data_IF_908550373649
#
_entry.id   IF_908550373649
#
_cell.length_a   1.000
_cell.length_b   1.000
_cell.length_c   1.000
_cell.angle_alpha   90.00
_cell.angle_beta   90.00
_cell.angle_gamma   90.00
#
_symmetry.space_group_name_H-M   'P 1'
#
loop_
_entity.id
_entity.type
_entity.pdbx_description
1 polymer ?
#
# COMPACT_ATOMS: atom_id res chain seq x y z
N UNK A 1 -51.62 -34.91 56.12
CA UNK A 1 -51.83 -34.71 54.98
C UNK A 1 -51.84 -33.26 54.32
N UNK A 2 -51.62 -32.22 55.47
CA UNK A 2 -52.10 -30.62 54.76
C UNK A 2 -50.17 -30.19 54.66
N UNK A 3 -49.47 -31.30 55.41
CA UNK A 3 -48.07 -30.71 54.89
C UNK A 3 -47.13 -31.38 53.89
N UNK A 4 -47.36 -32.26 53.35
CA UNK A 4 -47.51 -32.91 52.02
C UNK A 4 -48.03 -32.27 50.93
N UNK A 5 -48.87 -31.95 50.83
CA UNK A 5 -49.98 -30.91 49.77
C UNK A 5 -49.20 -29.56 49.79
N UNK A 6 -48.74 -28.77 51.33
CA UNK A 6 -48.02 -27.73 51.04
C UNK A 6 -46.35 -28.03 50.39
N UNK A 7 -45.84 -28.72 50.56
CA UNK A 7 -44.47 -29.26 50.38
C UNK A 7 -44.39 -29.44 49.05
N UNK A 8 -45.75 -29.71 48.52
CA UNK A 8 -45.66 -30.29 47.10
C UNK A 8 -46.30 -29.08 46.26
N UNK A 9 -46.88 -28.25 46.93
CA UNK A 9 -47.33 -26.56 46.05
C UNK A 9 -46.17 -25.72 46.22
N UNK A 10 -45.37 -25.51 47.42
CA UNK A 10 -43.89 -24.86 47.66
C UNK A 10 -42.74 -25.34 46.09
N UNK A 11 -42.92 -26.71 45.93
CA UNK A 11 -41.82 -27.42 44.97
C UNK A 11 -42.46 -26.60 43.78
N UNK A 12 -43.61 -26.73 43.27
CA UNK A 12 -44.36 -26.34 42.14
C UNK A 12 -44.17 -24.97 41.88
N UNK A 13 -44.39 -24.24 42.47
CA UNK A 13 -44.67 -22.50 42.71
C UNK A 13 -42.95 -22.44 42.42
N UNK A 14 -41.99 -22.90 43.24
CA UNK A 14 -40.81 -23.21 42.77
C UNK A 14 -40.29 -22.89 41.69
N UNK A 15 -40.66 -23.91 41.26
CA UNK A 15 -39.83 -25.07 39.48
C UNK A 15 -40.98 -23.85 38.57
N UNK A 16 -42.41 -23.57 38.62
CA UNK A 16 -42.43 -22.31 37.87
C UNK A 16 -41.65 -21.01 37.73
N UNK A 17 -41.10 -20.52 38.71
CA UNK A 17 -40.28 -19.36 39.06
C UNK A 17 -39.05 -19.32 38.51
N UNK A 18 -38.86 -21.13 38.51
CA UNK A 18 -37.48 -21.24 37.48
C UNK A 18 -37.77 -21.32 36.33
N UNK A 19 -39.04 -22.13 35.88
CA UNK A 19 -39.49 -22.01 34.22
C UNK A 19 -39.68 -20.26 33.87
N UNK A 20 -40.15 -19.61 34.29
CA UNK A 20 -40.29 -18.23 33.86
C UNK A 20 -39.26 -17.49 34.01
N UNK A 21 -38.25 -17.43 34.98
CA UNK A 21 -36.87 -16.90 35.13
C UNK A 21 -35.96 -17.43 33.98
N UNK A 22 -35.93 -18.72 33.65
CA UNK A 22 -35.19 -19.37 32.45
C UNK A 22 -35.54 -18.99 31.08
N UNK A 23 -36.69 -19.04 31.49
CA UNK A 23 -37.05 -18.63 29.96
C UNK A 23 -37.49 -17.08 29.27
N UNK A 24 -37.87 -16.47 30.56
CA UNK A 24 -37.37 -14.66 30.25
C UNK A 24 -36.16 -14.24 29.97
N UNK A 25 -35.48 -14.77 31.33
CA UNK A 25 -34.36 -14.51 31.08
C UNK A 25 -32.96 -15.41 29.76
N UNK A 26 -33.42 -16.19 30.00
CA UNK A 26 -32.68 -17.41 28.12
C UNK A 26 -33.60 -16.24 27.13
N UNK A 27 -34.56 -15.74 27.04
CA UNK A 27 -34.74 -15.32 25.78
C UNK A 27 -34.14 -13.94 25.79
N UNK A 28 -33.98 -13.37 26.49
CA UNK A 28 -33.45 -11.84 26.78
C UNK A 28 -31.86 -12.26 26.59
N UNK A 29 -31.12 -13.12 26.75
CA UNK A 29 -30.06 -13.19 26.77
C UNK A 29 -29.77 -13.97 25.43
N UNK A 30 -30.47 -14.83 24.94
CA UNK A 30 -30.35 -15.56 23.52
C UNK A 30 -30.76 -13.89 22.24
N UNK A 31 -30.74 -12.92 22.46
CA UNK A 31 -31.68 -11.85 21.46
C UNK A 31 -30.52 -11.15 21.96
N UNK A 32 -30.04 -10.75 22.88
CA UNK A 32 -28.90 -9.30 23.03
C UNK A 32 -27.86 -10.35 22.54
N UNK A 33 -27.09 -11.33 23.07
CA UNK A 33 -26.39 -12.14 23.10
C UNK A 33 -26.36 -12.10 20.97
N UNK A 34 -27.16 -12.51 20.45
CA UNK A 34 -26.62 -13.04 19.29
C UNK A 34 -27.12 -11.50 18.39
N UNK A 35 -27.81 -10.31 18.52
CA UNK A 35 -28.00 -9.52 17.82
C UNK A 35 -27.44 -7.96 18.18
N UNK A 36 -27.03 -7.81 19.33
CA UNK A 36 -25.98 -7.08 19.85
C UNK A 36 -24.69 -7.38 19.72
N UNK A 37 -24.22 -8.53 19.98
CA UNK A 37 -23.13 -8.94 19.77
C UNK A 37 -22.04 -10.29 19.33
N UNK A 38 -22.96 -10.98 18.62
CA UNK A 38 -22.46 -12.49 17.52
C UNK A 38 -22.54 -11.30 16.11
N UNK A 39 -23.67 -10.67 15.80
CA UNK A 39 -23.81 -10.51 14.51
C UNK A 39 -22.72 -9.58 14.02
N UNK A 40 -22.97 -8.28 15.02
CA UNK A 40 -22.01 -7.45 14.85
C UNK A 40 -20.68 -7.59 15.03
N UNK A 41 -20.03 -8.65 15.37
CA UNK A 41 -19.12 -8.70 15.40
C UNK A 41 -18.35 -9.45 14.13
N UNK A 42 -19.54 -10.85 13.64
CA UNK A 42 -19.32 -11.13 12.13
C UNK A 42 -19.22 -10.56 11.30
N UNK A 43 -19.86 -9.25 11.07
CA UNK A 43 -19.90 -7.68 10.12
C UNK A 43 -18.77 -6.94 10.06
N UNK A 44 -18.35 -7.25 11.31
CA UNK A 44 -16.24 -6.24 11.89
C UNK A 44 -15.70 -7.14 11.27
N UNK A 45 -15.59 -8.37 11.51
CA UNK A 45 -15.16 -9.69 11.13
C UNK A 45 -14.89 -9.49 9.73
N UNK A 46 -15.53 -9.44 8.81
CA UNK A 46 -15.87 -9.69 7.15
C UNK A 46 -15.22 -8.58 6.79
N UNK A 47 -15.64 -7.38 7.38
CA UNK A 47 -14.70 -6.15 6.46
C UNK A 47 -13.83 -5.49 7.09
N UNK A 48 -13.19 -6.19 8.75
CA UNK A 48 -11.57 -6.11 9.27
C UNK A 48 -10.65 -6.39 7.57
N UNK A 49 -10.05 -7.92 7.02
CA UNK A 49 -9.56 -8.33 6.37
C UNK A 49 -9.79 -7.41 4.78
N UNK A 50 -10.88 -7.07 4.05
CA UNK A 50 -11.06 -6.29 3.45
C UNK A 50 -10.50 -4.95 3.57
N UNK A 51 -10.71 -4.11 4.46
CA UNK A 51 -10.13 -2.68 4.46
C UNK A 51 -8.26 -2.99 4.95
N UNK A 52 -7.88 -4.35 5.60
CA UNK A 52 -6.79 -4.15 6.26
C UNK A 52 -5.71 -4.43 4.61
N UNK A 53 -6.42 -5.23 3.64
CA UNK A 53 -5.72 -5.33 2.45
C UNK A 53 -5.69 -4.85 1.49
N UNK A 54 -7.02 -3.96 1.49
CA UNK A 54 -6.92 -2.16 0.51
C UNK A 54 -5.84 -1.35 1.38
N UNK A 55 -5.71 -1.26 2.75
CA UNK A 55 -4.92 -0.31 3.02
C UNK A 55 -3.89 -0.76 2.97
N UNK A 56 -3.08 -1.87 3.38
CA UNK A 56 -1.59 -2.83 2.55
C UNK A 56 -1.55 -2.05 1.32
N UNK A 57 -2.06 -2.36 0.07
CA UNK A 57 -2.13 -2.39 -1.35
C UNK A 57 -1.99 -0.80 -1.40
N UNK A 58 -2.99 0.32 -0.73
CA UNK A 58 -2.95 1.65 -0.97
C UNK A 58 -1.40 2.28 -0.52
N UNK A 59 -1.29 1.90 1.09
CA UNK A 59 0.14 2.27 1.06
C UNK A 59 1.03 1.63 0.34
N UNK A 60 1.46 0.64 -0.53
CA UNK A 60 2.29 0.20 -1.39
C UNK A 60 2.44 1.42 -3.14
N UNK A 61 0.87 1.49 -3.03
CA UNK A 61 0.80 2.30 -4.31
C UNK A 61 1.44 3.40 -4.10
N UNK A 62 1.17 4.48 -2.56
CA UNK A 62 1.46 5.57 -2.07
C UNK A 62 3.24 5.94 -1.58
N UNK A 63 3.64 4.73 -1.50
CA UNK A 63 5.04 4.89 -1.37
C UNK A 63 5.59 4.64 -2.79
N UNK A 64 5.21 4.42 -3.87
CA UNK A 64 5.52 4.10 -5.19
C UNK A 64 5.80 5.45 -5.94
N UNK A 65 4.86 5.90 -5.30
CA UNK A 65 4.43 7.34 -5.95
C UNK A 65 5.07 8.81 -5.22
N UNK A 66 4.90 8.41 -4.34
CA UNK A 66 6.19 9.29 -3.47
C UNK A 66 7.45 9.08 -3.49
N UNK A 67 7.89 8.01 -3.93
CA UNK A 67 8.76 7.86 -4.45
C UNK A 67 9.56 8.24 -5.61
N UNK A 68 8.39 8.17 -6.46
CA UNK A 68 8.51 8.55 -8.24
C UNK A 68 8.53 10.47 -7.96
N UNK A 69 8.16 10.87 -7.12
CA UNK A 69 7.62 12.71 -7.04
C UNK A 69 8.69 12.77 -6.85
N UNK A 70 9.53 12.20 -5.87
CA UNK A 70 10.70 12.61 -5.60
C UNK A 70 12.13 12.50 -6.74
N UNK A 71 12.02 11.87 -7.02
CA UNK A 71 12.63 11.26 -8.62
C UNK A 71 12.76 12.59 -9.50
N UNK A 72 11.42 12.86 -9.38
CA UNK A 72 11.30 13.52 -10.76
C UNK A 72 11.24 15.07 -10.03
N UNK A 73 11.16 15.32 -9.04
CA UNK A 73 11.48 17.10 -8.51
C UNK A 73 12.99 16.88 -8.84
N UNK A 74 14.16 15.56 -8.20
CA UNK A 74 15.22 15.88 -8.19
C UNK A 74 15.87 16.20 -9.74
N UNK A 75 15.33 15.07 -11.03
CA UNK A 75 15.20 14.93 -12.05
C UNK A 75 15.44 16.25 -12.61
N UNK A 76 14.09 17.65 -12.02
CA UNK A 76 13.59 18.47 -12.47
C UNK A 76 14.37 19.87 -12.20
N UNK A 77 15.42 18.94 -10.75
CA UNK A 77 16.48 20.52 -10.00
C UNK A 77 17.84 20.49 -11.11
N UNK A 78 18.08 18.99 -11.40
CA UNK A 78 19.27 18.56 -12.01
C UNK A 78 19.26 19.05 -13.47
N UNK A 79 17.76 19.16 -14.25
CA UNK A 79 17.62 19.68 -15.58
C UNK A 79 17.84 21.75 -15.58
N UNK A 80 17.39 21.92 -14.55
CA UNK A 80 17.47 23.36 -14.22
C UNK A 80 18.90 23.62 -14.21
N UNK A 81 19.55 22.72 -13.66
CA UNK A 81 20.76 23.00 -12.89
C UNK A 81 22.07 22.70 -14.28
N UNK A 82 21.38 21.91 -14.58
CA UNK A 82 22.62 21.65 -16.32
C UNK A 82 22.27 22.43 -17.19
N UNK A 83 20.62 22.84 -17.59
CA UNK A 83 20.27 23.88 -18.76
C UNK A 83 20.64 25.40 -18.23
N UNK A 84 21.11 26.01 -17.15
CA UNK A 84 21.83 27.16 -16.74
C UNK A 84 23.41 26.98 -16.47
N UNK A 85 23.92 25.21 -16.75
CA UNK A 85 25.50 25.40 -16.81
C UNK A 85 25.63 25.46 -18.82
N UNK A 86 24.93 25.33 -19.30
CA UNK A 86 25.31 24.74 -20.69
C UNK A 86 24.48 26.14 -21.64
N UNK A 87 23.74 27.13 -20.76
CA UNK A 87 23.22 28.39 -20.69
C UNK A 87 24.22 29.67 -20.56
N UNK A 88 25.17 29.09 -19.48
CA UNK A 88 26.53 29.83 -19.32
C UNK A 88 27.45 29.67 -19.98
N UNK A 89 27.99 28.48 -20.42
CA UNK A 89 28.74 27.40 -20.92
C UNK A 89 28.64 28.68 -22.53
N UNK A 90 27.54 28.90 -23.24
CA UNK A 90 27.07 29.13 -24.57
C UNK A 90 27.59 30.94 -24.27
N UNK A 91 26.60 31.31 -23.43
CA UNK A 91 27.08 32.73 -23.16
C UNK A 91 28.49 33.37 -22.97
N UNK A 92 29.32 32.55 -22.42
CA UNK A 92 30.70 32.73 -22.50
C UNK A 92 31.45 31.93 -23.61
N UNK A 93 31.16 32.06 -24.53
CA UNK A 93 31.49 30.96 -25.95
C UNK A 93 32.51 32.13 -26.67
N UNK A 94 31.84 33.53 -26.69
CA UNK A 94 32.44 34.12 -27.87
C UNK A 94 33.74 34.95 -26.99
N UNK A 95 33.41 34.94 -25.79
CA UNK A 95 34.74 35.50 -25.06
C UNK A 95 35.81 34.80 -24.88
N UNK A 96 35.47 33.16 -24.30
CA UNK A 96 36.42 32.14 -24.38
C UNK A 96 37.06 32.26 -26.03
N UNK A 97 36.31 32.13 -27.18
CA UNK A 97 36.31 31.88 -28.52
C UNK A 97 38.07 32.92 -28.89
N UNK A 98 37.46 34.14 -28.09
CA UNK A 98 38.37 34.99 -28.45
C UNK A 98 39.92 34.88 -27.87
N UNK A 99 39.71 34.59 -26.67
CA UNK A 99 41.31 34.04 -25.93
C UNK A 99 41.60 32.95 -26.51
N UNK A 100 41.14 31.84 -26.95
CA UNK A 100 41.68 30.74 -28.08
C UNK A 100 42.52 31.25 -29.12
N UNK A 101 41.49 32.25 -29.63
CA UNK A 101 41.81 32.61 -31.28
C UNK A 101 43.60 33.29 -30.84
N UNK A 102 44.17 33.67 -29.79
CA UNK A 102 45.15 33.76 -29.57
C UNK A 102 46.39 33.27 -29.47
N UNK A 103 45.72 31.93 -28.74
CA UNK A 103 46.67 31.11 -28.96
C UNK A 103 47.01 29.71 -30.10
N UNK A 104 46.38 29.70 -30.62
CA UNK A 104 46.11 29.20 -31.96
C UNK A 104 47.11 30.37 -32.88
N UNK A 105 46.96 31.65 -32.62
CA UNK A 105 47.51 32.42 -33.34
C UNK A 105 49.15 31.99 -33.08
N UNK A 106 49.61 32.03 -31.57
CA UNK A 106 50.84 31.78 -31.39
C UNK A 106 51.58 30.31 -31.89
N UNK A 107 50.63 30.12 -31.46
CA UNK A 107 51.07 28.10 -32.21
C UNK A 107 51.48 27.88 -33.44
N UNK A 108 50.50 28.87 -34.47
CA UNK A 108 50.97 28.53 -35.95
C UNK A 108 51.99 29.20 -36.27
N UNK A 109 52.37 30.74 -35.66
CA UNK A 109 53.39 31.31 -35.84
C UNK A 109 54.60 31.40 -34.92
N UNK A 110 54.71 30.67 -34.10
CA UNK A 110 55.76 30.57 -33.37
C UNK A 110 57.18 29.85 -34.07
N UNK A 111 56.87 28.45 -35.03
CA UNK A 111 57.60 27.92 -35.70
C UNK A 111 58.14 28.46 -37.14
N UNK A 112 57.42 29.58 -37.25
CA UNK A 112 57.91 30.33 -38.39
C UNK A 112 59.32 31.13 -37.70
N UNK A 113 59.72 31.81 -36.67
CA UNK A 113 60.59 32.74 -36.09
C UNK A 113 61.88 31.93 -36.17
N UNK A 114 62.26 30.47 -35.52
CA UNK A 114 63.27 29.77 -34.90
C UNK A 114 64.17 29.39 -35.81
N UNK A 115 64.87 30.34 -36.87
CA UNK A 115 65.90 30.03 -37.52
C UNK A 115 66.91 31.36 -38.40
N UNK A 116 67.49 31.69 -37.31
CA UNK A 116 68.67 32.61 -37.62
C UNK A 116 69.43 33.41 -36.60
N UNK A 117 70.72 32.90 -36.25
CA UNK A 117 71.58 33.65 -35.46
C UNK A 117 72.55 32.56 -35.23
N UNK A 118 73.47 32.49 -36.19
CA UNK A 118 74.61 32.47 -34.85
C UNK A 118 75.96 32.93 -33.96
N UNK A 119 75.87 32.46 -33.09
CA UNK A 119 77.23 33.04 -32.30
C UNK A 119 78.03 31.97 -31.51
N UNK A 120 79.14 32.00 -32.29
CA UNK A 120 80.36 30.80 -31.54
C UNK A 120 80.98 32.28 -30.78
N UNK A 121 81.43 31.78 -29.54
CA UNK A 121 82.93 31.71 -29.52
C UNK A 121 83.63 31.30 -27.65
N UNK A 122 84.13 30.72 -27.14
CA UNK A 122 84.99 30.47 -26.42
C UNK A 122 85.19 30.49 -25.12
N UNK A 123 85.79 29.36 -24.47
CA UNK A 123 87.16 29.33 -23.40
C UNK A 123 86.83 27.60 -22.26
N UNK A 124 87.64 26.81 -22.66
CA UNK A 124 89.03 26.46 -22.53
C UNK A 124 89.35 25.95 -20.91
N UNK A 125 90.18 25.00 -20.75
CA UNK A 125 91.01 24.36 -19.74
C UNK A 125 89.96 23.34 -18.61
N UNK A 126 90.57 22.33 -18.52
CA UNK A 126 92.03 21.34 -18.91
C UNK A 126 91.55 19.96 -18.11
N UNK A 127 92.11 19.28 -18.48
CA UNK A 127 92.70 17.65 -18.43
C UNK A 127 92.36 16.56 -17.16
N UNK A 128 93.22 15.94 -17.28
CA UNK A 128 92.87 14.43 -17.77
C UNK A 128 93.23 13.34 -16.91
N UNK A 129 92.72 11.99 -17.07
CA UNK A 129 93.20 10.93 -16.91
C UNK A 129 92.91 9.41 -17.69
N UNK A 130 93.71 8.88 -18.37
CA UNK A 130 94.03 7.48 -19.12
C UNK A 130 93.35 6.19 -18.44
N UNK A 131 93.16 5.02 -18.91
CA UNK A 131 93.13 4.67 -19.94
C UNK A 131 92.50 3.42 -19.89
N UNK A 132 91.78 2.30 -21.01
CA UNK A 132 91.90 0.85 -21.36
C UNK A 132 90.74 0.48 -21.89
N UNK A 133 90.76 0.35 -23.62
CA UNK A 133 91.20 -0.97 -24.45
C UNK A 133 90.05 -1.87 -24.70
N UNK A 134 89.64 -1.66 -25.84
CA UNK A 134 89.43 -2.67 -26.95
C UNK A 134 88.36 -3.56 -26.56
N UNK A 135 87.14 -4.02 -27.56
CA UNK A 135 86.96 -4.38 -28.95
C UNK A 135 85.83 -4.26 -29.70
N UNK A 136 86.16 -4.09 -31.08
CA UNK A 136 85.28 -4.44 -32.12
C UNK A 136 83.95 -4.86 -32.04
N UNK A 137 83.49 -4.45 -32.74
CA UNK A 137 82.96 -4.49 -34.34
C UNK A 137 81.10 -5.19 -34.72
N UNK A 138 80.75 -4.21 -36.11
CA UNK A 138 79.73 -4.49 -36.91
C UNK A 138 78.73 -3.59 -36.55
N UNK A 139 78.14 -2.48 -37.34
CA UNK A 139 76.98 -2.59 -37.99
C UNK A 139 75.79 -2.51 -37.80
N UNK A 140 74.62 -1.07 -37.86
CA UNK A 140 73.87 -1.18 -38.72
C UNK A 140 72.38 -1.73 -38.22
N UNK A 141 71.96 -1.40 -37.16
CA UNK A 141 70.58 -0.38 -37.00
C UNK A 141 69.91 0.29 -36.24
N UNK A 142 69.94 1.48 -36.14
CA UNK A 142 69.54 3.02 -35.80
C UNK A 142 67.57 2.32 -35.92
N UNK A 143 66.86 2.68 -35.47
CA UNK A 143 65.21 2.68 -35.48
C UNK A 143 65.27 4.31 -36.10
N UNK A 144 64.43 4.64 -37.16
CA UNK A 144 64.45 6.14 -37.21
C UNK A 144 63.47 6.75 -36.10
N UNK A 145 64.58 8.64 -35.42
CA UNK A 145 63.71 8.87 -34.55
C UNK A 145 62.39 9.04 -34.80
N UNK A 146 61.52 8.59 -34.06
CA UNK A 146 60.48 8.82 -33.87
C UNK A 146 60.30 10.27 -33.39
N UNK A 147 59.91 11.68 -34.27
CA UNK A 147 59.27 12.35 -33.69
C UNK A 147 58.01 12.64 -33.21
N UNK A 148 58.37 12.42 -31.51
CA UNK A 148 56.75 12.55 -30.51
C UNK A 148 56.56 14.07 -31.46
N UNK A 149 55.64 13.97 -32.18
CA UNK A 149 54.80 15.06 -32.36
C UNK A 149 54.19 15.35 -30.58
N UNK A 150 54.93 16.64 -30.40
CA UNK A 150 54.49 17.33 -29.11
C UNK A 150 53.07 18.05 -29.33
N UNK A 151 52.12 16.78 -28.66
CA UNK A 151 50.79 17.48 -28.74
C UNK A 151 50.49 18.60 -28.17
N UNK A 152 50.22 19.75 -28.88
CA UNK A 152 50.11 21.17 -28.73
C UNK A 152 48.84 21.38 -27.80
N UNK A 153 48.91 22.08 -26.42
CA UNK A 153 47.95 22.24 -25.93
C UNK A 153 46.96 23.14 -26.30
N UNK A 154 45.89 23.49 -26.56
CA UNK A 154 44.83 24.68 -27.13
C UNK A 154 43.74 25.17 -26.05
N UNK A 155 44.02 25.80 -24.64
CA UNK A 155 43.34 25.99 -23.59
C UNK A 155 43.38 24.42 -22.92
N UNK A 156 41.90 23.88 -23.07
CA UNK A 156 41.48 22.99 -21.96
C UNK A 156 41.90 21.42 -23.30
N UNK A 157 42.19 21.64 -24.37
CA UNK A 157 41.87 20.61 -25.99
C UNK A 157 43.69 20.23 -26.29
N UNK A 158 43.49 19.10 -27.48
CA UNK A 158 44.91 18.59 -27.84
C UNK A 158 44.56 19.27 -28.86
N UNK A 159 45.64 19.66 -30.02
CA UNK A 159 45.35 19.91 -30.87
C UNK A 159 45.96 18.81 -31.98
N UNK A 160 45.21 18.40 -32.53
CA UNK A 160 45.50 17.16 -33.77
C UNK A 160 46.79 17.68 -34.69
N UNK A 161 47.77 16.82 -34.91
CA UNK A 161 48.93 17.02 -35.75
C UNK A 161 48.22 16.98 -36.90
N UNK A 162 47.17 16.54 -37.99
CA UNK A 162 46.94 16.79 -38.77
C UNK A 162 46.23 18.07 -38.98
N UNK A 163 46.31 19.27 -38.54
CA UNK A 163 45.97 20.65 -38.51
C UNK A 163 47.21 21.40 -38.15
N UNK A 164 47.41 21.87 -39.89
CA UNK A 164 48.74 22.27 -40.02
C UNK A 164 48.18 24.02 -40.36
N UNK A 165 47.07 24.78 -40.36
CA UNK A 165 46.59 26.13 -40.62
C UNK A 165 45.73 26.72 -39.50
N UNK A 166 46.12 27.99 -39.55
CA UNK A 166 45.12 28.86 -38.40
C UNK A 166 43.71 28.48 -38.50
N UNK A 167 43.37 28.91 -40.00
CA UNK A 167 41.93 28.45 -39.91
C UNK A 167 41.47 27.20 -40.06
N UNK A 168 42.10 26.02 -40.15
CA UNK A 168 41.89 24.58 -39.95
C UNK A 168 41.86 24.21 -38.57
N UNK A 169 42.80 25.18 -37.60
CA UNK A 169 42.59 24.75 -36.25
C UNK A 169 41.44 26.08 -35.78
N UNK A 170 41.19 26.68 -35.84
CA UNK A 170 39.80 27.98 -35.88
C UNK A 170 38.40 26.45 -35.39
N UNK A 171 38.67 26.09 -37.40
CA UNK A 171 37.34 25.21 -37.91
C UNK A 171 37.39 23.87 -36.46
N UNK A 172 38.37 23.24 -36.41
CA UNK A 172 38.29 22.03 -35.43
C UNK A 172 37.95 22.40 -34.15
N UNK A 173 38.52 24.12 -33.42
CA UNK A 173 38.53 24.17 -32.12
C UNK A 173 36.56 24.35 -31.45
N UNK A 174 36.12 25.12 -32.93
CA UNK A 174 34.77 25.15 -33.08
C UNK A 174 33.88 24.04 -32.80
N UNK A 175 34.14 23.09 -33.65
CA UNK A 175 33.58 22.31 -33.80
C UNK A 175 33.73 20.95 -32.44
N UNK A 176 34.79 21.25 -31.94
CA UNK A 176 35.36 20.16 -30.71
C UNK A 176 34.55 21.27 -29.61
N UNK A 177 34.29 22.42 -29.63
CA UNK A 177 33.31 22.77 -28.67
C UNK A 177 31.79 22.49 -28.52
N UNK A 178 31.10 22.69 -29.58
CA UNK A 178 29.88 22.31 -29.76
C UNK A 178 29.54 21.17 -29.73
N UNK A 179 30.47 20.20 -29.75
CA UNK A 179 30.36 18.85 -29.48
C UNK A 179 30.16 18.35 -28.23
N UNK A 180 31.49 18.86 -27.51
CA UNK A 180 31.06 18.81 -26.14
C UNK A 180 30.08 19.67 -25.26
N UNK A 181 29.62 20.63 -25.89
CA UNK A 181 28.24 21.33 -25.29
C UNK A 181 27.00 20.53 -25.78
N UNK A 182 26.90 19.76 -26.73
CA UNK A 182 26.02 18.40 -27.32
C UNK A 182 26.27 17.76 -26.23
N UNK A 183 27.42 17.10 -25.69
CA UNK A 183 27.73 15.75 -25.09
C UNK A 183 27.40 15.89 -23.27
N UNK A 184 27.60 17.19 -23.09
CA UNK A 184 26.96 17.62 -22.13
C UNK A 184 25.71 17.72 -21.56
N UNK A 185 24.59 18.57 -22.88
CA UNK A 185 23.29 17.72 -22.73
C UNK A 185 23.20 16.65 -22.63
N UNK A 186 23.73 15.60 -23.52
CA UNK A 186 23.31 14.24 -23.24
C UNK A 186 23.52 13.37 -22.09
N UNK A 187 25.03 13.59 -21.68
CA UNK A 187 25.09 13.60 -20.58
C UNK A 187 24.37 13.74 -19.07
N UNK A 188 23.67 14.98 -18.97
CA UNK A 188 23.25 16.08 -17.84
C UNK A 188 21.85 16.15 -18.14
N UNK A 189 21.34 15.57 -19.05
CA UNK A 189 20.30 16.24 -19.55
C UNK A 189 19.31 14.51 -20.27
N UNK A 190 19.52 14.26 -20.89
CA UNK A 190 18.98 13.25 -22.08
C UNK A 190 19.32 12.00 -21.18
N UNK A 191 20.34 11.91 -20.68
CA UNK A 191 20.57 10.14 -19.74
C UNK A 191 19.96 10.11 -18.40
N UNK A 192 19.41 11.37 -18.00
CA UNK A 192 18.97 10.95 -16.55
C UNK A 192 17.36 10.95 -17.45
N UNK A 193 16.98 11.75 -17.93
CA UNK A 193 15.74 11.33 -18.61
C UNK A 193 15.53 9.72 -18.95
N UNK A 194 16.27 9.32 -19.10
CA UNK A 194 16.35 7.57 -19.82
C UNK A 194 16.17 7.16 -18.85
N UNK A 195 17.24 7.27 -17.63
CA UNK A 195 16.73 6.69 -16.57
C UNK A 195 16.19 6.46 -15.32
N UNK A 196 15.27 7.91 -15.41
CA UNK A 196 13.71 8.26 -14.76
C UNK A 196 12.70 7.18 -14.94
N UNK A 197 12.74 6.46 -16.28
CA UNK A 197 11.69 5.63 -16.42
C UNK A 197 10.71 5.52 -16.37
N UNK A 198 10.18 7.18 -17.11
CA UNK A 198 9.23 7.70 -16.75
C UNK A 198 7.62 7.16 -17.94
N UNK A 199 7.01 6.25 -17.35
CA UNK A 199 5.66 5.62 -17.55
C UNK A 199 4.84 6.01 -17.77
N UNK A 200 4.38 6.30 -19.49
CA UNK A 200 3.69 7.02 -20.25
C UNK A 200 2.05 7.10 -19.59
N UNK A 201 1.55 6.33 -18.40
CA UNK A 201 0.36 6.01 -17.71
C UNK A 201 0.92 7.11 -16.32
N UNK A 202 1.83 7.46 -16.15
CA UNK A 202 1.88 8.31 -15.02
C UNK A 202 1.66 10.09 -15.52
N UNK A 203 1.95 9.98 -16.89
CA UNK A 203 2.34 11.34 -17.41
C UNK A 203 1.58 11.87 -18.26
N UNK A 204 0.79 11.26 -18.13
CA UNK A 204 0.38 11.50 -20.03
C UNK A 204 0.80 11.77 -21.12
N UNK A 205 0.87 12.48 -22.02
CA UNK A 205 1.20 12.02 -23.81
C UNK A 205 2.21 13.34 -23.52
N UNK A 206 3.22 13.50 -22.22
CA UNK A 206 4.37 14.51 -22.09
C UNK A 206 5.41 13.48 -22.65
N UNK A 207 5.97 13.21 -23.94
CA UNK A 207 7.28 12.79 -23.89
C UNK A 207 8.23 13.21 -23.76
N UNK A 208 9.02 13.69 -21.96
CA UNK A 208 10.30 14.47 -22.36
C UNK A 208 11.49 13.92 -22.80
N UNK A 209 11.77 12.84 -23.70
CA UNK A 209 12.85 12.34 -24.30
C UNK A 209 12.85 12.64 -25.58
N UNK A 210 11.70 12.73 -26.26
CA UNK A 210 11.01 13.46 -27.56
C UNK A 210 11.28 14.87 -27.91
N UNK A 211 11.15 15.25 -26.17
CA UNK A 211 11.35 17.15 -26.26
C UNK A 211 13.06 17.38 -26.20
N UNK A 212 13.55 16.33 -25.53
CA UNK A 212 14.95 16.51 -25.43
C UNK A 212 15.55 15.89 -27.01
N UNK A 213 15.80 15.32 -27.54
CA UNK A 213 15.99 15.21 -28.83
C UNK A 213 15.65 15.94 -29.94
N UNK A 214 14.49 16.34 -30.10
CA UNK A 214 13.91 17.53 -30.52
C UNK A 214 14.91 18.72 -30.11
N UNK A 215 15.45 19.26 -28.74
CA UNK A 215 16.15 20.07 -28.45
C UNK A 215 17.43 20.12 -29.36
N UNK A 216 18.13 18.79 -29.05
CA UNK A 216 19.40 18.60 -29.46
C UNK A 216 19.95 18.57 -31.33
N UNK A 217 18.65 18.19 -32.09
CA UNK A 217 18.48 18.09 -33.57
C UNK A 217 18.12 19.73 -33.98
N UNK A 218 17.41 20.79 -32.99
CA UNK A 218 17.31 21.70 -33.38
C UNK A 218 18.65 22.76 -33.06
N UNK A 219 19.10 22.32 -32.51
CA UNK A 219 20.52 22.63 -32.06
C UNK A 219 21.38 22.65 -33.58
N UNK A 220 21.47 21.64 -33.82
CA UNK A 220 22.52 20.64 -34.58
C UNK A 220 22.13 21.58 -36.17
N UNK A 221 20.48 21.67 -36.71
CA UNK A 221 19.89 22.27 -37.83
C UNK A 221 20.93 23.83 -37.76
N UNK A 222 20.43 24.60 -36.92
CA UNK A 222 21.63 25.59 -36.80
C UNK A 222 22.70 25.74 -36.82
N UNK A 223 23.53 25.04 -36.77
CA UNK A 223 24.76 25.03 -36.85
C UNK A 223 25.04 24.49 -38.36
N UNK A 224 24.21 23.22 -38.73
CA UNK A 224 24.57 23.57 -40.03
C UNK A 224 24.06 24.30 -41.16
N UNK A 225 23.09 25.12 -40.62
CA UNK A 225 22.56 26.05 -41.38
C UNK A 225 23.64 27.29 -41.45
N UNK A 226 24.35 27.73 -40.66
CA UNK A 226 25.19 28.76 -40.32
C UNK A 226 26.57 28.79 -41.45
N UNK A 227 26.87 26.99 -41.43
CA UNK A 227 28.14 26.60 -42.43
C UNK A 227 27.27 26.26 -43.81
N UNK A 228 26.17 26.19 -44.17
CA UNK A 228 25.38 26.09 -45.62
C UNK A 228 25.45 27.57 -46.22
N UNK A 229 25.20 28.10 -45.20
CA UNK A 229 24.68 29.83 -45.37
C UNK A 229 26.45 31.00 -45.89
N UNK A 230 27.39 29.98 -45.13
CA UNK A 230 28.86 30.92 -45.21
C UNK A 230 29.54 29.76 -44.87
N UNK A 231 30.02 28.78 -45.73
CA UNK A 231 30.96 27.89 -45.77
C UNK A 231 32.50 28.07 -45.38
N UNK A 232 32.39 29.38 -45.34
CA UNK A 232 33.94 29.87 -45.20
C UNK A 232 33.95 30.42 -43.44
N UNK A 233 32.43 30.48 -42.95
CA UNK A 233 32.32 31.73 -41.66
C UNK A 233 32.80 31.07 -40.34
N UNK A 234 33.33 29.34 -40.34
CA UNK A 234 34.14 28.63 -39.20
C UNK A 234 35.42 29.06 -39.40
N UNK A 235 36.09 28.67 -40.77
CA UNK A 235 37.52 28.92 -41.20
C UNK A 235 38.07 30.33 -41.08
N UNK A 236 37.48 31.52 -41.27
CA UNK A 236 37.68 32.83 -41.31
C UNK A 236 37.01 33.76 -39.99
N UNK A 237 36.14 33.29 -39.58
CA UNK A 237 35.52 34.00 -38.50
C UNK A 237 34.50 34.88 -39.03
N UNK A 238 34.93 35.45 -40.70
CA UNK A 238 34.13 36.51 -41.31
C UNK A 238 33.08 36.07 -42.65
N UNK A 239 32.02 37.05 -42.37
CA UNK A 239 31.25 36.97 -43.22
C UNK A 239 30.15 38.20 -43.30
N UNK A 240 29.32 38.27 -43.63
CA UNK A 240 27.84 39.06 -43.51
C UNK A 240 27.44 38.93 -42.34
N UNK A 241 26.94 38.23 -41.87
CA UNK A 241 26.51 38.00 -40.30
C UNK A 241 28.01 38.29 -39.49
N UNK A 242 27.56 38.90 -38.40
CA UNK A 242 28.77 39.25 -37.68
C UNK A 242 28.42 37.73 -36.45
N UNK A 243 29.90 37.77 -36.03
CA UNK A 243 30.17 37.32 -34.94
C UNK A 243 29.48 36.96 -33.93
N UNK A 244 29.00 38.31 -33.39
CA UNK A 244 27.98 38.31 -32.34
C UNK A 244 26.53 38.38 -32.77
N UNK A 245 26.39 38.17 -33.64
CA UNK A 245 24.60 37.64 -34.14
C UNK A 245 24.77 36.16 -34.07
N UNK A 246 25.73 35.13 -34.64
CA UNK A 246 25.30 33.99 -34.55
C UNK A 246 25.68 33.49 -33.45
N UNK A 247 26.30 34.04 -32.38
CA UNK A 247 26.60 33.22 -30.84
C UNK A 247 24.99 33.83 -30.31
N UNK A 248 24.17 34.74 -30.45
CA UNK A 248 23.26 35.45 -30.18
C UNK A 248 22.20 34.37 -30.37
N UNK A 249 22.28 34.29 -32.00
CA UNK A 249 20.98 32.98 -32.45
C UNK A 249 21.24 31.83 -32.17
N UNK A 250 22.17 31.37 -31.98
CA UNK A 250 22.70 30.46 -31.02
C UNK A 250 22.11 29.95 -29.85
N UNK A 251 22.53 31.22 -28.94
CA UNK A 251 21.75 31.35 -27.62
C UNK A 251 20.16 31.18 -27.72
N UNK A 252 19.88 31.84 -28.29
CA UNK A 252 18.14 32.20 -28.46
C UNK A 252 17.63 30.71 -29.13
N UNK A 253 18.29 30.05 -29.61
CA UNK A 253 18.29 28.91 -30.45
C UNK A 253 17.88 27.62 -28.91
N UNK A 254 19.06 27.90 -28.16
CA UNK A 254 19.41 26.82 -27.36
C UNK A 254 18.14 26.81 -26.04
N UNK A 255 17.74 28.11 -25.71
CA UNK A 255 16.76 28.61 -24.74
C UNK A 255 15.69 28.18 -25.83
N UNK A 256 15.48 28.36 -26.73
CA UNK A 256 14.08 28.12 -27.35
C UNK A 256 13.71 26.74 -27.56
N UNK A 257 15.06 25.48 -27.77
CA UNK A 257 14.77 24.03 -27.52
C UNK A 257 14.69 23.24 -26.11
N UNK A 258 15.55 23.84 -25.16
CA UNK A 258 15.37 23.60 -23.63
C UNK A 258 14.02 24.22 -23.06
N UNK A 259 13.47 25.53 -23.31
CA UNK A 259 12.79 26.11 -22.49
C UNK A 259 11.49 25.46 -22.40
N UNK A 260 10.71 24.58 -23.38
CA UNK A 260 9.76 23.60 -23.25
C UNK A 260 10.12 22.47 -22.56
N UNK A 261 11.40 22.22 -22.55
CA UNK A 261 11.65 20.94 -21.27
C UNK A 261 11.35 21.44 -19.93
N UNK A 262 12.16 22.19 -19.85
CA UNK A 262 11.47 23.15 -17.82
C UNK A 262 10.25 23.04 -18.02
N UNK A 263 9.55 23.28 -19.12
CA UNK A 263 8.14 23.89 -18.47
C UNK A 263 7.66 22.41 -18.17
N UNK A 264 7.82 21.54 -18.97
CA UNK A 264 6.90 20.18 -19.12
C UNK A 264 7.38 19.49 -17.82
N UNK A 265 8.62 19.41 -17.61
CA UNK A 265 9.01 18.74 -15.94
C UNK A 265 8.14 19.65 -14.85
N UNK A 266 8.19 20.39 -14.90
CA UNK A 266 7.37 21.31 -14.10
C UNK A 266 5.83 20.72 -14.03
N UNK A 267 5.24 20.71 -15.11
CA UNK A 267 4.01 20.18 -15.16
C UNK A 267 3.93 18.96 -14.71
N UNK A 268 5.13 17.92 -15.16
CA UNK A 268 5.04 16.78 -14.34
C UNK A 268 4.76 16.49 -12.81
N UNK A 269 6.17 17.37 -12.51
CA UNK A 269 6.31 17.39 -10.75
C UNK A 269 5.10 17.84 -10.36
N UNK A 270 4.01 19.04 -11.32
CA UNK A 270 2.78 19.47 -10.51
C UNK A 270 1.60 18.09 -10.58
N UNK A 271 1.76 17.09 -11.38
CA UNK A 271 0.41 16.33 -10.98
C UNK A 271 0.84 15.20 -10.25
N UNK A 272 2.38 14.95 -10.20
CA UNK A 272 2.86 14.31 -9.22
C UNK A 272 2.76 13.95 -7.94
N UNK A 273 2.33 15.40 -7.76
CA UNK A 273 2.26 16.06 -6.18
C UNK A 273 1.02 16.25 -5.82
N UNK A 274 -0.09 16.10 -6.69
CA UNK A 274 -1.20 16.37 -6.55
C UNK A 274 -1.63 15.16 -6.08
N UNK A 275 -1.10 13.50 -7.32
CA UNK A 275 -1.92 12.59 -7.37
C UNK A 275 -1.22 12.26 -6.05
N UNK A 276 -0.13 12.23 -5.58
CA UNK A 276 0.38 11.67 -3.98
C UNK A 276 -0.70 12.68 -2.76
N UNK A 277 -1.21 13.76 -2.93
CA UNK A 277 -1.68 14.17 -2.02
C UNK A 277 -3.01 13.58 -1.99
N UNK A 278 -3.93 13.27 -3.66
CA UNK A 278 -4.88 12.31 -3.22
C UNK A 278 -4.82 11.38 -2.76
N UNK A 279 -3.62 10.22 -3.35
CA UNK A 279 -3.69 9.36 -2.71
C UNK A 279 -3.38 8.69 -1.06
N UNK A 280 -2.90 10.33 -0.06
CA UNK A 280 -2.82 10.59 0.97
C UNK A 280 -4.07 10.68 1.57
N UNK A 281 -4.52 11.35 1.46
CA UNK A 281 -5.85 11.72 1.59
C UNK A 281 -7.18 10.57 1.46
N UNK A 282 -6.95 9.53 0.64
CA UNK A 282 -7.66 8.85 0.76
C UNK A 282 -6.90 7.46 1.55
N UNK A 283 -6.08 7.62 1.73
CA UNK A 283 -5.06 6.66 2.79
C UNK A 283 -5.57 7.03 4.28
N UNK A 284 -5.66 7.99 4.83
CA UNK A 284 -5.92 9.14 5.85
C UNK A 284 -7.75 8.47 6.16
N UNK A 285 -8.24 8.68 5.11
CA UNK A 285 -9.52 8.04 5.07
C UNK A 285 -9.68 6.82 5.60
N UNK A 286 -9.10 5.80 4.79
CA UNK A 286 -9.05 4.21 5.11
C UNK A 286 -9.01 4.07 6.18
N UNK A 287 -7.14 4.83 7.12
CA UNK A 287 -6.74 4.74 8.15
C UNK A 287 -7.91 5.05 9.49
N UNK A 288 -8.70 6.30 9.20
CA UNK A 288 -9.75 6.44 10.15
C UNK A 288 -10.47 5.72 9.89
N UNK A 289 -11.67 4.76 8.90
CA UNK A 289 -12.28 3.52 9.03
C UNK A 289 -11.84 2.66 9.49
N UNK A 290 -10.57 2.26 9.86
CA UNK A 290 -9.54 1.26 10.24
C UNK A 290 -10.33 1.52 11.96
N UNK A 291 -9.84 2.79 12.27
CA UNK A 291 -9.56 3.04 13.78
C UNK A 291 -11.03 3.18 14.06
N UNK A 292 -12.61 3.13 13.26
CA UNK A 292 -13.11 3.72 13.72
C UNK A 292 -14.26 2.15 14.15
N UNK A 293 -13.39 1.04 13.13
CA UNK A 293 -13.59 -0.78 13.34
C UNK A 293 -13.07 -1.07 14.13
N UNK A 294 -12.00 -0.51 14.88
CA UNK A 294 -11.34 -0.77 15.74
C UNK A 294 -12.08 -0.35 17.46
N UNK A 295 -12.28 0.69 17.02
CA UNK A 295 -13.38 1.46 18.54
C UNK A 295 -14.87 0.66 18.74
N UNK A 296 -15.23 0.24 17.15
CA UNK A 296 -16.77 -1.05 17.28
C UNK A 296 -16.25 -2.11 18.07
N UNK A 297 -15.17 -3.07 17.75
CA UNK A 297 -14.60 -4.10 18.22
C UNK A 297 -14.61 -3.65 19.88
N UNK A 298 -14.19 -2.75 20.31
CA UNK A 298 -13.73 -2.50 21.62
C UNK A 298 -15.04 -2.14 22.34
N UNK A 299 -16.23 -1.54 21.75
CA UNK A 299 -17.69 -1.29 22.05
C UNK A 299 -18.03 -2.55 22.60
N UNK A 300 -17.48 -3.52 21.22
CA UNK A 300 -18.65 -5.08 21.60
C UNK A 300 -17.66 -5.81 22.60
N UNK A 301 -16.74 -5.87 22.67
CA UNK A 301 -15.87 -6.33 23.93
C UNK A 301 -16.28 -6.04 25.14
N UNK A 302 -16.70 -4.44 25.55
CA UNK A 302 -17.69 -3.85 26.43
C UNK A 302 -18.43 -4.59 26.95
N UNK A 303 -19.11 -4.26 25.49
CA UNK A 303 -20.61 -4.79 26.05
C UNK A 303 -20.41 -6.33 26.08
N UNK A 304 -19.85 -7.09 25.72
CA UNK A 304 -19.75 -8.80 26.46
C UNK A 304 -19.90 -8.53 28.17
N UNK A 305 -18.56 -8.23 28.26
CA UNK A 305 -17.95 -8.06 29.88
C UNK A 305 -19.05 -7.37 30.30
N UNK A 306 -20.09 -6.72 29.79
CA UNK A 306 -21.39 -6.43 31.17
C UNK A 306 -22.42 -7.22 30.52
N UNK A 307 -22.43 -8.27 29.71
CA UNK A 307 -23.69 -9.19 29.50
C UNK A 307 -23.35 -10.78 30.59
N UNK A 308 -24.29 -10.54 32.00
CA UNK A 308 -24.38 -11.47 32.38
C UNK A 308 -25.48 -12.85 32.04
N UNK A 309 -25.00 -13.74 32.00
CA UNK A 309 -25.73 -14.90 31.35
C UNK A 309 -26.87 -15.69 32.70
N UNK A 310 -28.04 -16.18 32.22
CA UNK A 310 -28.97 -16.90 33.24
C UNK A 310 -28.05 -18.28 33.89
N UNK A 311 -26.52 -18.83 33.63
CA UNK A 311 -25.95 -19.40 33.88
C UNK A 311 -25.19 -18.44 35.04
N UNK A 312 -24.47 -17.63 35.34
CA UNK A 312 -23.97 -16.99 36.04
C UNK A 312 -22.91 -15.83 35.02
N UNK A 313 -21.95 -14.93 35.42
CA UNK A 313 -20.73 -14.40 34.62
C UNK A 313 -20.69 -15.00 33.36
N UNK A 314 -20.32 -14.87 32.43
CA UNK A 314 -19.29 -15.63 31.34
C UNK A 314 -18.12 -15.47 31.27
N UNK A 315 -17.30 -15.83 31.38
CA UNK A 315 -15.41 -15.36 32.07
C UNK A 315 -15.47 -15.97 30.26
N UNK A 316 -15.51 -14.97 29.55
CA UNK A 316 -15.18 -15.13 28.03
C UNK A 316 -14.71 -14.37 26.93
N UNK A 317 -13.69 -14.40 26.68
CA UNK A 317 -13.36 -13.20 25.74
C UNK A 317 -14.56 -13.81 24.27
N UNK A 318 -14.72 -12.12 23.39
CA UNK A 318 -15.90 -12.30 22.50
C UNK A 318 -15.56 -13.32 21.36
N UNK A 319 -14.87 -14.59 21.07
CA UNK A 319 -14.84 -15.13 20.17
C UNK A 319 -15.22 -16.47 21.06
N UNK A 320 -15.22 -16.52 22.19
CA UNK A 320 -14.86 -17.46 23.20
C UNK A 320 -16.38 -17.68 23.59
N UNK A 321 -17.31 -16.65 23.80
CA UNK A 321 -18.55 -16.53 23.54
C UNK A 321 -19.30 -16.87 22.42
N UNK A 322 -18.86 -16.68 21.00
CA UNK A 322 -19.33 -17.19 19.75
C UNK A 322 -19.61 -18.48 20.00
N UNK A 323 -18.26 -19.51 20.36
CA UNK A 323 -18.27 -20.71 20.16
C UNK A 323 -19.21 -21.25 21.24
N UNK A 324 -18.96 -21.09 22.34
CA UNK A 324 -20.18 -21.81 23.40
C UNK A 324 -21.36 -21.17 23.55
N UNK A 325 -21.73 -20.65 22.83
CA UNK A 325 -23.07 -19.48 22.25
C UNK A 325 -24.32 -21.11 21.80
N UNK A 326 -23.93 -21.27 21.09
CA UNK A 326 -25.06 -22.43 20.81
C UNK A 326 -25.20 -23.67 21.65
N UNK A 327 -23.99 -24.00 22.48
CA UNK A 327 -23.75 -25.38 23.31
C UNK A 327 -25.06 -24.46 25.04
N UNK A 328 -24.73 -22.99 24.99
CA UNK A 328 -26.00 -22.37 26.13
C UNK A 328 -27.03 -22.58 25.56
N UNK A 329 -27.67 -21.95 24.40
CA UNK A 329 -28.94 -22.15 23.85
C UNK A 329 -29.69 -23.41 24.06
N UNK A 330 -28.56 -24.89 23.49
CA UNK A 330 -29.53 -26.08 24.27
C UNK A 330 -29.48 -26.87 25.17
N UNK A 331 -28.33 -26.12 26.20
CA UNK A 331 -28.17 -26.08 27.62
C UNK A 331 -29.55 -25.45 28.14
N UNK A 332 -30.00 -23.92 27.62
CA UNK A 332 -30.92 -23.55 28.16
C UNK A 332 -32.30 -24.15 27.97
N UNK A 333 -32.57 -24.55 26.87
CA UNK A 333 -33.54 -25.27 26.38
C UNK A 333 -33.41 -27.01 26.95
N UNK A 334 -32.87 -27.72 27.09
CA UNK A 334 -32.85 -29.04 28.19
C UNK A 334 -33.28 -28.30 29.48
N UNK A 335 -32.68 -27.29 30.19
CA UNK A 335 -33.27 -26.74 31.52
C UNK A 335 -34.22 -26.73 31.83
N UNK A 336 -35.10 -25.74 30.44
CA UNK A 336 -36.84 -25.50 30.50
C UNK A 336 -37.40 -26.82 30.43
N UNK A 337 -37.10 -27.77 29.05
CA UNK A 337 -37.67 -29.19 28.88
C UNK A 337 -37.68 -29.85 30.05
N UNK A 338 -36.74 -29.87 30.90
CA UNK A 338 -36.76 -30.61 32.27
C UNK A 338 -37.51 -30.59 32.95
N UNK A 339 -37.06 -28.82 33.46
CA UNK A 339 -38.14 -28.30 33.96
C UNK A 339 -40.05 -28.19 34.23
N UNK A 340 -39.88 -28.43 32.44
CA UNK A 340 -41.31 -28.37 32.28
C UNK A 340 -41.94 -29.87 32.71
N UNK A 341 -41.34 -30.79 32.25
CA UNK A 341 -41.30 -32.10 32.41
C UNK A 341 -41.56 -32.80 33.97
N UNK A 342 -40.73 -31.84 34.78
CA UNK A 342 -40.71 -32.26 36.24
C UNK A 342 -42.00 -31.42 36.97
N UNK A 343 -42.07 -29.99 36.48
CA UNK A 343 -43.66 -29.54 36.63
C UNK A 343 -44.93 -30.45 35.94
N UNK A 344 -44.81 -30.92 35.11
CA UNK A 344 -45.62 -31.84 34.61
C UNK A 344 -46.24 -33.17 35.39
N UNK A 345 -45.46 -33.96 35.76
CA UNK A 345 -44.88 -34.64 36.54
C UNK A 345 -45.82 -34.63 37.84
N UNK A 346 -45.12 -33.49 38.61
CA UNK A 346 -45.60 -32.60 40.14
C UNK A 346 -47.08 -32.47 40.02
N UNK A 347 -47.23 -31.76 38.84
CA UNK A 347 -48.90 -31.69 38.41
C UNK A 347 -49.85 -32.84 38.20
N UNK A 348 -49.39 -34.21 37.71
CA UNK A 348 -49.94 -35.68 37.72
C UNK A 348 -49.95 -36.18 39.02
N UNK A 349 -49.31 -35.82 39.47
CA UNK A 349 -48.99 -36.93 40.75
C UNK A 349 -50.16 -36.00 41.99
N UNK A 350 -49.81 -34.69 42.02
CA UNK A 350 -50.86 -33.53 42.71
C UNK A 350 -52.60 -34.23 42.32
N UNK A 351 -52.71 -34.23 40.72
CA UNK A 351 -53.97 -34.46 40.48
C UNK A 351 -54.47 -35.50 41.05
N UNK A 352 -53.85 -36.66 40.79
CA UNK A 352 -53.80 -37.78 40.94
C UNK A 352 -54.28 -37.94 42.30
N UNK A 353 -53.56 -37.21 43.24
CA UNK A 353 -53.72 -37.19 44.71
C UNK A 353 -55.19 -36.62 45.20
N UNK A 354 -55.48 -35.88 44.46
CA UNK A 354 -56.67 -35.01 45.05
C UNK A 354 -58.05 -35.39 43.94
N UNK A 355 -57.61 -36.25 43.41
CA UNK A 355 -59.05 -37.05 43.05
C UNK A 355 -59.18 -38.12 43.86
N UNK A 356 -58.55 -39.19 44.33
CA UNK A 356 -58.74 -40.04 45.41
C UNK A 356 -59.29 -39.50 46.26
N UNK A 357 -58.56 -38.24 46.95
CA UNK A 357 -59.40 -37.88 48.58
C UNK A 357 -60.41 -36.59 48.52
N UNK A 358 -61.24 -36.31 47.14
CA UNK A 358 -61.85 -35.03 47.14
C UNK A 358 -63.15 -35.38 46.56
N UNK A 359 -64.57 -34.50 46.26
CA UNK A 359 -65.33 -34.08 45.72
C UNK A 359 -65.08 -33.35 44.31
N UNK A 360 -66.07 -33.58 43.53
CA UNK A 360 -66.41 -33.19 42.21
C UNK A 360 -65.98 -31.51 42.14
N UNK A 361 -66.83 -31.05 42.95
CA UNK A 361 -66.79 -29.56 44.09
C UNK A 361 -65.28 -28.72 43.84
N UNK A 362 -64.77 -29.84 44.55
CA UNK A 362 -63.53 -29.14 45.12
C UNK A 362 -62.83 -29.24 44.25
N UNK A 363 -62.95 -30.17 43.28
CA UNK A 363 -61.74 -30.50 42.09
C UNK A 363 -61.78 -29.01 41.18
N UNK A 364 -63.06 -28.55 40.92
CA UNK A 364 -62.89 -27.27 39.87
C UNK A 364 -62.45 -26.24 40.71
N UNK A 365 -62.57 -26.01 41.86
CA UNK A 365 -61.69 -25.20 43.12
C UNK A 365 -60.39 -25.46 42.78
N UNK A 366 -59.76 -26.66 42.86
CA UNK A 366 -58.50 -26.87 42.68
C UNK A 366 -57.98 -26.50 41.45
N UNK A 367 -58.79 -26.94 40.25
CA UNK A 367 -58.84 -26.65 38.64
C UNK A 367 -58.53 -25.31 38.65
N UNK A 368 -59.67 -24.41 39.29
CA UNK A 368 -58.73 -22.91 39.66
C UNK A 368 -57.67 -22.56 40.06
N UNK A 369 -57.54 -23.11 41.27
CA UNK A 369 -56.25 -22.52 41.62
C UNK A 369 -55.15 -23.19 40.82
N UNK A 370 -54.68 -24.11 40.83
CA UNK A 370 -53.82 -24.80 39.69
C UNK A 370 -53.71 -23.81 38.30
N UNK A 371 -54.68 -23.12 37.97
CA UNK A 371 -54.86 -22.64 36.83
C UNK A 371 -54.40 -21.08 37.14
N UNK A 372 -54.70 -20.26 38.04
CA UNK A 372 -54.12 -19.42 38.25
C UNK A 372 -52.57 -19.51 39.05
N UNK A 373 -51.99 -20.54 38.80
CA UNK A 373 -50.68 -21.07 39.19
C UNK A 373 -49.70 -21.62 38.31
N UNK A 374 -50.65 -21.37 37.20
CA UNK A 374 -49.51 -21.53 35.69
C UNK A 374 -49.30 -19.62 35.03
N UNK A 375 -49.00 -19.70 34.11
CA UNK A 375 -48.15 -18.30 33.58
C UNK A 375 -49.94 -17.32 33.63
N UNK A 376 -49.95 -16.25 33.72
CA UNK A 376 -51.14 -14.93 34.32
C UNK A 376 -51.91 -16.12 33.26
N UNK A 377 -53.90 -15.59 33.98
CA UNK A 377 -55.12 -16.11 33.48
C UNK A 377 -55.30 -15.67 32.04
N UNK A 378 -54.46 -16.18 31.15
CA UNK A 378 -55.56 -16.22 29.58
C UNK A 378 -55.93 -17.33 29.64
N UNK A 379 -57.05 -17.77 28.67
CA UNK A 379 -57.49 -18.61 28.50
C UNK A 379 -56.50 -19.98 28.00
N UNK A 380 -56.80 -21.31 28.44
CA UNK A 380 -56.36 -21.99 27.83
C UNK A 380 -55.59 -22.90 26.65
N UNK A 381 -56.01 -21.54 26.03
CA UNK A 381 -55.14 -21.90 24.47
C UNK A 381 -53.94 -21.21 24.61
N UNK A 382 -53.86 -19.60 24.83
CA UNK A 382 -52.76 -18.89 24.79
C UNK A 382 -51.86 -18.90 25.28
N UNK A 383 -51.19 -20.11 27.14
CA UNK A 383 -50.57 -20.23 27.11
C UNK A 383 -49.44 -21.18 25.95
N UNK A 384 -50.02 -22.38 25.66
CA UNK A 384 -49.04 -22.82 24.38
C UNK A 384 -48.37 -22.34 23.50
N UNK A 385 -49.23 -21.65 22.86
CA UNK A 385 -49.05 -20.71 21.97
C UNK A 385 -47.47 -19.43 22.01
N UNK A 386 -47.84 -18.71 23.34
CA UNK A 386 -46.81 -17.90 23.89
C UNK A 386 -45.30 -18.81 23.77
N UNK A 387 -45.74 -20.01 24.88
CA UNK A 387 -44.44 -21.25 24.67
C UNK A 387 -43.87 -21.46 23.59
N UNK A 388 -44.92 -22.06 22.79
CA UNK A 388 -44.33 -22.21 21.41
C UNK A 388 -43.49 -21.33 20.57
N UNK A 389 -44.48 -19.57 20.34
CA UNK A 389 -43.39 -18.72 19.98
C UNK A 389 -42.09 -18.27 20.64
N UNK A 390 -42.17 -18.47 22.23
CA UNK A 390 -41.26 -17.82 22.83
C UNK A 390 -39.74 -19.08 22.58
N UNK A 391 -40.01 -20.66 21.79
CA UNK A 391 -38.99 -21.80 21.74
C UNK A 391 -38.52 -21.55 20.26
N UNK A 392 -39.15 -21.24 19.31
CA UNK A 392 -39.66 -20.54 18.00
C UNK A 392 -38.86 -19.74 18.02
N UNK A 393 -38.61 -18.69 18.51
CA UNK A 393 -37.41 -17.56 19.00
C UNK A 393 -36.05 -17.84 19.14
N UNK A 394 -36.04 -19.04 20.02
CA UNK A 394 -34.57 -19.62 20.68
C UNK A 394 -34.22 -20.31 19.52
N UNK A 395 -34.70 -21.03 19.05
CA UNK A 395 -34.25 -21.96 17.76
C UNK A 395 -34.20 -21.48 16.52
N UNK A 396 -35.17 -20.22 16.17
CA UNK A 396 -34.47 -19.24 15.10
C UNK A 396 -33.33 -18.49 15.41
N UNK A 397 -33.55 -17.92 16.46
CA UNK A 397 -31.42 -17.50 16.93
C UNK A 397 -30.67 -18.48 16.68
N UNK A 398 -30.81 -19.93 17.47
CA UNK A 398 -29.94 -20.47 16.88
C UNK A 398 -29.69 -21.21 15.67
N UNK A 399 -30.68 -21.32 14.87
CA UNK A 399 -30.07 -21.56 13.35
C UNK A 399 -29.56 -20.29 12.44
N UNK A 400 -29.85 -19.44 13.16
CA UNK A 400 -29.66 -18.05 12.34
C UNK A 400 -27.98 -17.63 12.98
N UNK A 401 -27.28 -17.81 14.20
CA UNK A 401 -26.17 -17.85 14.81
C UNK A 401 -25.28 -19.55 13.97
N UNK A 402 -26.00 -20.81 13.74
CA UNK A 402 -25.36 -21.66 12.92
C UNK A 402 -25.16 -21.34 11.38
N UNK A 403 -25.93 -20.22 10.72
CA UNK A 403 -25.84 -20.43 9.27
C UNK A 403 -24.49 -19.05 9.66
N UNK A 404 -24.72 -18.34 10.03
CA UNK A 404 -23.69 -17.68 9.98
C UNK A 404 -22.24 -18.02 10.37
N UNK A 405 -21.99 -18.82 11.43
CA UNK A 405 -20.99 -19.91 11.48
C UNK A 405 -20.44 -20.66 10.04
N UNK A 406 -20.86 -21.02 10.01
CA UNK A 406 -21.23 -22.43 8.13
C UNK A 406 -21.07 -21.02 6.70
N UNK A 407 -21.67 -20.31 6.83
CA UNK A 407 -21.85 -19.52 5.90
C UNK A 407 -19.97 -18.39 6.10
N UNK A 408 -19.59 -18.59 6.73
CA UNK A 408 -18.34 -17.95 6.62
C UNK A 408 -16.78 -18.78 7.27
N UNK A 409 -16.75 -19.46 6.66
CA UNK A 409 -15.36 -20.77 6.97
C UNK A 409 -13.90 -19.86 7.63
N UNK A 410 -13.98 -18.72 6.99
CA UNK A 410 -12.81 -17.72 7.31
C UNK A 410 -12.91 -17.04 8.53
N UNK A 411 -13.72 -16.80 9.17
CA UNK A 411 -14.11 -16.63 10.40
C UNK A 411 -14.36 -17.45 11.33
N UNK A 412 -14.11 -18.96 11.18
CA UNK A 412 -13.97 -19.69 12.21
C UNK A 412 -12.81 -19.69 12.40
N UNK A 413 -11.47 -19.84 10.48
CA UNK A 413 -10.23 -19.49 11.08
C UNK A 413 -9.69 -19.00 11.79
N UNK A 414 -10.43 -17.89 11.77
CA UNK A 414 -9.51 -16.27 12.71
C UNK A 414 -10.18 -16.50 14.22
N UNK A 415 -11.29 -16.70 14.17
CA UNK A 415 -12.18 -17.87 15.85
C UNK A 415 -10.98 -18.42 16.58
N UNK A 416 -10.88 -19.65 16.02
CA UNK A 416 -9.81 -20.80 15.94
C UNK A 416 -8.23 -21.07 16.63
N UNK A 417 -7.76 -19.72 15.44
CA UNK A 417 -6.75 -19.43 15.50
C UNK A 417 -5.89 -21.09 14.79
N UNK A 418 -6.66 -21.77 14.51
CA UNK A 418 -5.97 -23.05 13.19
C UNK A 418 -6.64 -23.16 12.16
N UNK A 419 -6.23 -23.78 11.16
CA UNK A 419 -6.74 -24.38 10.07
C UNK A 419 -7.09 -25.58 10.29
N UNK A 420 -7.00 -26.15 11.17
CA UNK A 420 -7.02 -27.47 11.52
C UNK A 420 -8.52 -28.15 11.39
N UNK A 421 -8.99 -29.21 10.63
CA UNK A 421 -10.10 -29.53 9.64
C UNK A 421 -10.57 -30.38 11.19
N UNK A 422 -10.00 -30.56 11.83
CA UNK A 422 -10.40 -31.84 13.31
C UNK A 422 -10.91 -30.83 14.15
N UNK A 423 -10.64 -29.36 14.63
CA UNK A 423 -11.55 -28.79 15.59
C UNK A 423 -13.32 -28.34 14.67
N UNK A 424 -12.17 -27.79 13.13
CA UNK A 424 -13.88 -27.34 12.21
C UNK A 424 -14.60 -28.41 12.57
N UNK A 425 -14.47 -29.97 12.48
CA UNK A 425 -14.96 -30.76 12.60
C UNK A 425 -15.87 -31.56 14.09
N UNK A 426 -14.97 -31.05 14.98
CA UNK A 426 -15.53 -31.25 16.70
C UNK A 426 -16.62 -30.23 16.24
N UNK A 427 -16.22 -28.82 16.28
CA UNK A 427 -17.19 -27.57 16.45
C UNK A 427 -18.39 -28.08 15.77
N UNK A 428 -18.53 -28.22 14.53
CA UNK A 428 -20.05 -28.32 13.42
C UNK A 428 -20.47 -29.98 14.28
N UNK A 429 -20.22 -30.42 14.87
CA UNK A 429 -20.53 -31.78 15.81
C UNK A 429 -21.22 -31.02 17.03
N UNK A 430 -20.74 -30.55 17.33
CA UNK A 430 -21.14 -29.90 18.67
C UNK A 430 -22.51 -28.99 17.76
N UNK A 431 -22.60 -28.59 17.07
CA UNK A 431 -23.90 -27.73 16.87
C UNK A 431 -24.61 -28.57 16.21
N UNK A 432 -23.99 -29.56 15.15
CA UNK A 432 -25.69 -30.77 15.05
C UNK A 432 -26.04 -31.36 16.08
N UNK A 433 -25.43 -31.75 17.32
CA UNK A 433 -25.51 -32.18 18.29
C UNK A 433 -26.43 -31.33 18.99
N UNK A 434 -26.14 -30.21 19.39
CA UNK A 434 -27.32 -29.12 19.64
C UNK A 434 -28.39 -28.81 19.12
N UNK A 435 -28.28 -28.74 17.76
CA UNK A 435 -29.65 -28.89 16.75
C UNK A 435 -30.54 -30.18 17.19
N UNK A 436 -29.71 -31.27 17.15
CA UNK A 436 -30.63 -32.30 17.48
C UNK A 436 -31.11 -32.41 19.12
N UNK A 437 -30.59 -31.92 19.99
CA UNK A 437 -31.09 -31.80 21.47
C UNK A 437 -32.74 -30.53 21.20
N UNK A 438 -32.07 -29.79 20.46
CA UNK A 438 -32.96 -28.36 20.21
C UNK A 438 -34.46 -29.14 19.72
N UNK A 439 -34.29 -29.66 18.58
CA UNK A 439 -35.39 -30.91 18.20
C UNK A 439 -35.77 -31.67 19.07
N UNK A 440 -35.23 -32.37 20.16
CA UNK A 440 -35.79 -33.18 20.84
C UNK A 440 -36.62 -32.43 21.96
N UNK A 441 -36.15 -31.44 22.41
CA UNK A 441 -36.65 -30.63 23.43
C UNK A 441 -37.97 -30.50 23.05
N UNK A 442 -38.00 -29.74 21.67
CA UNK A 442 -39.24 -28.93 21.21
C UNK A 442 -40.11 -30.06 21.07
N UNK A 443 -40.10 -31.57 20.77
CA UNK A 443 -40.99 -32.69 20.56
C UNK A 443 -41.47 -32.81 21.77
N UNK A 444 -40.57 -33.00 22.90
CA UNK A 444 -40.89 -33.34 24.54
C UNK A 444 -42.06 -32.40 24.77
N UNK A 445 -41.79 -30.73 24.38
CA UNK A 445 -42.80 -29.90 24.87
C UNK A 445 -44.15 -29.56 24.04
N UNK A 446 -43.52 -30.00 22.53
CA UNK A 446 -45.15 -30.28 21.99
C UNK A 446 -45.96 -31.80 22.16
N UNK A 447 -45.80 -32.66 22.90
CA UNK A 447 -45.82 -33.49 23.12
C UNK A 447 -46.69 -33.71 25.01
N UNK A 448 -45.88 -32.54 25.68
CA UNK A 448 -46.50 -32.27 27.29
C UNK A 448 -47.91 -31.54 26.58
N UNK A 449 -47.98 -30.83 25.88
CA UNK A 449 -48.67 -29.55 25.63
C UNK A 449 -49.82 -30.66 24.83
N UNK A 450 -50.12 -31.39 24.00
CA UNK A 450 -50.83 -32.21 23.40
C UNK A 450 -51.35 -32.91 24.53
N UNK A 451 -50.95 -33.40 25.56
CA UNK A 451 -51.57 -33.85 26.59
C UNK A 451 -52.35 -33.74 27.65
N UNK A 452 -52.32 -32.01 27.79
CA UNK A 452 -52.98 -31.12 27.95
C UNK A 452 -54.95 -31.12 27.31
N UNK A 453 -54.84 -30.83 26.83
CA UNK A 453 -55.87 -30.47 25.63
C UNK A 453 -56.59 -31.88 25.41
#
# INVERSE_FOLDING_TARGET
MSQLLDVLFDDLRSCKNKVNRLLGAGILFALIAHFYVIEPYFEYKEQEPKLKKSLEEKKFQFDQLTGQSERMINLGQNIRTSQANIENKIKSFPQHLREILSDLWNVFHSDSSSNTSGQSTHAQRSAPVQQSIDTQQLFANMPPNVQQSVSVKIGEFFLPSDITTFNDGVHWYIETWFHEVLSDIRKEIEEPIMQAKITSDMVGDIDLQKITQQGIMDIQRYIDRVEKENPNFWKSYSGPMGKVDVAQELRHEVKKSFGLLTEKTDVLVGRLKEAVRAQKEELDKMNNDMTKLQEGKDKLDSRLSSLESPFGRIPAELPDLIKVFPILMAGLLVSVTTTLQKNNSLYISFREEFRKNNSEIDYKNFQRQADCWFLPPYTSIFQPFVLGFCIAIIAGVFVRASLLVVSEPSLFTSLTGEPVTIRKNLFLCAYIMSGIVIIGCLWLIGKISMKRV
#
